data_IF_585736661319
#
_entry.id   IF_585736661319
#
_cell.length_a   1.000
_cell.length_b   1.000
_cell.length_c   1.000
_cell.angle_alpha   90.00
_cell.angle_beta   90.00
_cell.angle_gamma   90.00
#
_symmetry.space_group_name_H-M   'P 1'
#
loop_
_entity.id
_entity.type
_entity.pdbx_description
1 polymer ?
#
# COMPACT_ATOMS: atom_id res chain seq x y z
N UNK A 1 -33.72 21.36 12.82
CA UNK A 1 -32.57 20.36 12.85
C UNK A 1 -31.75 19.99 11.45
N UNK A 2 -30.51 20.87 11.52
CA UNK A 2 -29.73 20.74 10.18
C UNK A 2 -29.44 19.13 10.18
N UNK A 3 -29.28 18.17 9.18
CA UNK A 3 -29.65 17.02 8.99
C UNK A 3 -27.60 17.09 9.11
N UNK A 4 -27.26 16.69 9.72
CA UNK A 4 -26.04 15.86 10.12
C UNK A 4 -25.39 15.17 8.73
N UNK A 5 -24.31 16.03 7.85
CA UNK A 5 -23.95 14.63 7.00
C UNK A 5 -23.79 13.04 7.61
N UNK A 6 -24.33 11.76 7.76
CA UNK A 6 -23.70 10.69 7.70
C UNK A 6 -22.96 9.83 6.29
N UNK A 7 -21.57 10.07 6.85
CA UNK A 7 -21.22 9.53 5.77
C UNK A 7 -21.33 7.84 5.90
N UNK A 8 -22.77 7.38 5.48
CA UNK A 8 -22.68 5.97 5.07
C UNK A 8 -21.67 5.56 4.67
N UNK A 9 -20.84 4.80 5.51
CA UNK A 9 -19.91 3.56 4.52
C UNK A 9 -20.72 2.84 3.84
N UNK A 10 -20.36 2.83 2.03
CA UNK A 10 -21.00 2.02 1.65
C UNK A 10 -21.94 1.00 1.47
N UNK A 11 -21.50 0.16 3.18
CA UNK A 11 -21.51 -1.29 3.74
C UNK A 11 -21.62 -1.69 4.55
N UNK A 12 -23.52 -1.28 3.88
CA UNK A 12 -24.19 -1.57 6.00
C UNK A 12 -25.10 -3.09 6.05
N UNK A 13 -24.04 -4.07 5.41
CA UNK A 13 -24.39 -5.46 5.62
C UNK A 13 -23.59 -6.19 6.73
N UNK A 14 -24.36 -7.20 7.49
CA UNK A 14 -23.99 -8.00 9.04
C UNK A 14 -22.43 -8.10 8.93
N UNK A 15 -22.25 -7.66 10.11
CA UNK A 15 -20.30 -8.23 10.97
C UNK A 15 -20.19 -9.81 9.65
N UNK A 16 -19.43 -10.16 8.86
CA UNK A 16 -19.15 -11.34 8.53
C UNK A 16 -18.24 -12.28 9.41
N UNK A 17 -18.16 -13.43 9.66
CA UNK A 17 -17.30 -14.53 10.33
C UNK A 17 -15.56 -13.92 10.95
N UNK A 18 -14.76 -13.35 9.97
CA UNK A 18 -13.54 -12.71 10.54
C UNK A 18 -13.78 -11.60 10.90
N UNK A 19 -14.50 -10.61 10.73
CA UNK A 19 -14.95 -9.75 11.53
C UNK A 19 -15.64 -9.90 12.76
N UNK A 20 -16.43 -10.18 12.86
CA UNK A 20 -16.85 -11.10 14.40
C UNK A 20 -15.70 -11.47 14.81
N UNK A 21 -14.51 -12.29 14.85
CA UNK A 21 -13.49 -13.04 15.36
C UNK A 21 -12.71 -11.98 15.35
N UNK A 22 -12.06 -10.83 15.12
CA UNK A 22 -11.26 -10.29 15.14
C UNK A 22 -12.16 -9.15 16.39
N UNK A 23 -12.99 -8.97 16.26
CA UNK A 23 -13.61 -8.33 17.75
C UNK A 23 -14.07 -9.04 18.83
N UNK A 24 -14.03 -10.14 19.00
CA UNK A 24 -13.88 -10.64 19.65
C UNK A 24 -12.23 -11.24 20.64
N UNK A 25 -11.30 -11.30 19.46
CA UNK A 25 -9.72 -11.14 19.80
C UNK A 25 -9.33 -9.75 20.39
N UNK A 26 -10.39 -8.93 20.62
CA UNK A 26 -9.46 -7.40 20.14
C UNK A 26 -8.39 -7.17 21.27
N UNK A 27 -8.52 -7.58 22.51
CA UNK A 27 -7.40 -7.36 23.63
C UNK A 27 -6.31 -8.11 23.18
N UNK A 28 -6.71 -9.49 22.59
CA UNK A 28 -5.38 -10.35 22.13
C UNK A 28 -5.13 -9.61 20.96
N UNK A 29 -5.55 -9.38 20.35
CA UNK A 29 -4.63 -8.47 18.63
C UNK A 29 -3.81 -7.32 18.76
N UNK A 30 -4.57 -6.60 19.96
CA UNK A 30 -3.60 -4.95 19.91
C UNK A 30 -2.78 -5.90 21.22
N UNK A 31 -2.81 -6.73 22.14
CA UNK A 31 -1.60 -7.27 22.97
C UNK A 31 -0.66 -7.57 21.97
N UNK A 32 -0.57 -8.49 21.05
CA UNK A 32 0.41 -9.18 20.26
C UNK A 32 0.74 -7.90 19.02
N UNK A 33 0.16 -7.06 18.54
CA UNK A 33 0.56 -5.86 17.80
C UNK A 33 1.69 -5.13 18.53
N UNK A 34 1.32 -5.15 20.04
CA UNK A 34 2.16 -3.39 20.96
C UNK A 34 3.56 -4.82 21.14
N UNK A 35 3.61 -5.87 21.01
CA UNK A 35 4.73 -7.17 21.32
C UNK A 35 5.60 -7.00 20.04
N UNK A 36 4.93 -7.25 18.60
CA UNK A 36 5.65 -7.06 17.55
C UNK A 36 6.57 -5.85 17.11
N UNK A 37 5.65 -4.66 17.40
CA UNK A 37 6.13 -3.20 17.33
C UNK A 37 7.52 -3.26 18.06
N UNK A 38 7.58 -4.05 19.38
CA UNK A 38 9.08 -3.65 20.22
C UNK A 38 10.06 -4.91 19.46
N UNK A 39 9.58 -5.53 18.57
CA UNK A 39 10.49 -6.46 17.98
C UNK A 39 11.43 -6.19 16.85
N UNK A 40 9.94 -5.50 16.20
CA UNK A 40 10.61 -4.93 14.72
C UNK A 40 9.97 -2.95 14.75
N UNK A 41 10.67 -2.62 14.72
CA UNK A 41 10.22 -0.96 14.47
C UNK A 41 9.55 -1.08 13.36
N UNK A 42 8.56 0.08 13.77
CA UNK A 42 7.63 0.18 12.25
C UNK A 42 8.30 1.37 11.06
N UNK A 43 7.95 0.51 9.74
CA UNK A 43 8.84 2.47 8.79
C UNK A 43 7.68 3.11 9.54
N UNK A 44 8.79 4.54 8.11
CA UNK A 44 7.61 5.81 8.62
C UNK A 44 6.46 5.99 8.44
N UNK A 45 6.01 5.50 7.38
CA UNK A 45 4.96 4.97 6.68
C UNK A 45 4.44 4.27 5.82
N UNK A 46 3.82 3.82 5.23
CA UNK A 46 2.88 3.05 4.31
C UNK A 46 1.74 2.99 3.80
N UNK A 47 0.98 2.38 2.82
CA UNK A 47 -0.03 1.89 2.32
C UNK A 47 -0.58 0.87 2.03
N UNK A 48 -1.63 -0.09 2.31
CA UNK A 48 -1.96 -1.50 1.93
C UNK A 48 -3.25 -1.36 1.37
N UNK A 49 -3.11 -1.96 0.29
CA UNK A 49 -4.70 -1.96 -1.01
C UNK A 49 -4.87 -3.60 -0.51
N UNK A 50 -6.29 -3.14 0.17
CA UNK A 50 -7.11 -5.05 0.42
C UNK A 50 -8.28 -4.67 -0.12
N UNK A 51 -8.48 -6.40 -0.28
CA UNK A 51 -9.82 -6.74 -1.18
C UNK A 51 -10.62 -8.08 0.19
N UNK A 52 -11.52 -7.42 0.36
CA UNK A 52 -12.42 -8.14 0.71
C UNK A 52 -13.59 -8.97 0.33
N UNK A 53 -13.55 -9.68 -0.12
CA UNK A 53 -14.26 -11.10 -0.90
C UNK A 53 -15.24 -11.62 -0.20
N UNK A 54 -15.37 -11.43 1.01
CA UNK A 54 -16.23 -11.77 2.35
C UNK A 54 -16.08 -12.99 2.96
N UNK A 55 -15.52 -14.18 1.84
CA UNK A 55 -15.13 -15.30 2.76
C UNK A 55 -13.77 -14.98 2.82
N UNK A 56 -12.78 -14.15 2.35
CA UNK A 56 -11.55 -13.76 2.43
C UNK A 56 -10.95 -11.77 2.55
N UNK A 57 -10.19 -11.32 4.06
CA UNK A 57 -9.67 -9.97 3.78
C UNK A 57 -8.50 -10.07 3.63
N UNK A 58 -7.84 -9.69 2.61
CA UNK A 58 -6.18 -9.61 2.40
C UNK A 58 -5.68 -8.76 1.81
N UNK A 59 -4.49 -8.39 1.82
CA UNK A 59 -3.59 -7.56 1.40
C UNK A 59 -3.43 -7.77 -0.47
N UNK A 60 -3.28 -6.95 -1.32
CA UNK A 60 -2.90 -7.59 -2.61
C UNK A 60 -1.81 -6.65 -3.04
N UNK A 61 -1.65 -5.71 -2.71
CA UNK A 61 -0.55 -4.45 -2.47
C UNK A 61 -0.03 -3.64 -0.95
N UNK A 62 1.60 -3.58 -0.99
CA UNK A 62 2.07 -3.06 -0.24
C UNK A 62 2.93 -1.91 -0.57
N UNK A 63 2.67 -0.63 -0.59
CA UNK A 63 3.33 0.30 -0.82
C UNK A 63 3.72 1.23 0.54
N UNK A 64 5.27 1.25 0.41
CA UNK A 64 6.08 2.01 1.37
C UNK A 64 6.15 3.33 0.81
N UNK A 65 5.81 3.77 -0.27
CA UNK A 65 6.09 4.99 -1.18
C UNK A 65 4.44 5.98 -1.12
N UNK A 66 3.85 5.80 -0.16
CA UNK A 66 2.20 6.30 -0.52
C UNK A 66 2.35 7.56 -1.50
N UNK A 67 1.63 8.20 -2.10
CA UNK A 67 1.25 8.57 -3.00
C UNK A 67 -0.28 9.52 -2.90
N UNK A 68 -1.12 8.78 -2.19
CA UNK A 68 -2.61 9.42 -1.87
C UNK A 68 -3.13 10.10 -0.76
N UNK A 69 -2.06 10.76 0.14
CA UNK A 69 -2.20 11.57 1.51
C UNK A 69 -3.47 12.36 1.07
N UNK A 70 -3.53 12.95 -0.08
CA UNK A 70 -4.76 14.09 -0.21
C UNK A 70 -5.72 13.54 -0.64
N UNK A 71 -6.09 12.17 -0.56
CA UNK A 71 -7.52 11.16 -0.79
C UNK A 71 -8.19 10.86 0.59
N UNK A 72 -7.04 11.04 2.12
CA UNK A 72 -7.35 10.83 2.64
C UNK A 72 -8.72 11.65 3.56
N UNK A 73 -9.28 11.71 4.45
CA UNK A 73 -10.36 12.64 5.12
C UNK A 73 -9.78 13.88 5.79
N UNK A 74 -10.04 14.78 5.69
CA UNK A 74 -9.11 16.21 6.24
C UNK A 74 -9.42 16.30 7.74
N UNK A 75 -10.74 15.59 7.97
CA UNK A 75 -10.63 15.16 9.56
C UNK A 75 -9.43 14.38 10.19
N UNK A 76 -9.18 13.52 9.40
CA UNK A 76 -8.00 12.21 9.99
C UNK A 76 -6.90 13.66 10.55
N UNK A 77 -6.63 14.86 10.04
CA UNK A 77 -5.15 15.83 10.04
C UNK A 77 -4.71 15.39 11.34
N UNK A 78 -5.92 15.48 12.44
CA UNK A 78 -5.12 15.72 14.17
C UNK A 78 -4.42 14.53 14.07
N UNK A 79 -5.21 13.27 13.60
CA UNK A 79 -4.67 11.89 13.64
C UNK A 79 -2.92 11.73 13.17
N UNK A 80 -2.87 12.13 11.71
CA UNK A 80 -1.58 11.94 10.72
C UNK A 80 -0.47 12.93 11.76
N UNK A 81 -0.79 13.87 12.19
CA UNK A 81 -0.10 14.78 12.90
C UNK A 81 0.43 14.46 14.18
N UNK A 82 -0.35 13.83 15.25
CA UNK A 82 -0.27 12.99 16.30
C UNK A 82 0.92 11.54 15.84
N UNK A 83 0.88 10.83 14.88
CA UNK A 83 1.33 9.68 14.18
C UNK A 83 2.61 9.85 13.77
N UNK A 84 3.05 11.16 13.06
CA UNK A 84 4.34 11.33 12.42
C UNK A 84 4.68 11.59 14.16
N UNK A 85 4.64 12.65 14.96
CA UNK A 85 5.07 12.82 16.28
C UNK A 85 5.57 11.81 17.11
N UNK A 86 4.72 10.95 17.45
CA UNK A 86 4.90 9.48 17.99
C UNK A 86 5.92 8.66 17.56
N UNK A 87 5.87 8.78 15.66
CA UNK A 87 6.67 8.18 15.07
C UNK A 87 8.43 8.17 14.66
N UNK A 88 8.37 9.95 14.95
CA UNK A 88 9.31 10.49 14.66
C UNK A 88 10.16 10.69 16.33
N UNK A 89 10.01 10.78 17.71
CA UNK A 89 10.24 10.38 18.42
C UNK A 89 10.65 8.93 18.50
N UNK A 90 10.29 8.48 17.87
CA UNK A 90 10.99 6.64 18.18
C UNK A 90 12.51 6.83 17.23
N UNK A 91 12.32 7.68 16.09
CA UNK A 91 13.12 7.08 14.63
C UNK A 91 13.65 8.43 14.84
N UNK A 92 13.91 9.46 15.43
CA UNK A 92 14.91 10.65 15.06
C UNK A 92 14.26 11.76 16.33
N UNK A 93 14.53 11.26 17.45
CA UNK A 93 14.27 12.46 18.09
C UNK A 93 14.58 13.82 18.57
N UNK A 94 15.84 14.46 17.68
CA UNK A 94 16.84 15.03 17.76
C UNK A 94 15.90 15.98 16.26
N UNK A 95 15.29 15.36 15.87
CA UNK A 95 14.94 15.66 14.01
C UNK A 95 14.04 17.22 14.42
N UNK A 96 14.40 18.50 13.44
CA UNK A 96 14.09 19.54 13.44
C UNK A 96 13.68 19.96 11.59
N UNK A 97 14.27 19.73 11.17
CA UNK A 97 14.72 19.25 9.43
C UNK A 97 14.36 18.43 8.88
N UNK A 98 13.68 18.04 7.62
CA UNK A 98 13.16 17.33 7.10
C UNK A 98 13.19 17.55 5.74
N UNK A 99 14.11 16.89 5.05
CA UNK A 99 13.75 17.26 3.61
C UNK A 99 13.13 16.25 2.75
N UNK A 100 11.77 16.40 2.17
CA UNK A 100 11.31 15.63 1.06
C UNK A 100 11.66 15.54 0.05
N UNK A 101 11.97 14.17 -0.61
CA UNK A 101 12.24 13.63 -1.91
C UNK A 101 11.25 12.94 -3.13
N UNK A 102 10.22 13.85 -3.55
CA UNK A 102 9.61 13.29 -4.50
C UNK A 102 9.93 12.72 -5.67
N UNK A 103 9.34 11.72 -6.38
CA UNK A 103 9.33 11.16 -7.98
C UNK A 103 9.92 12.37 -8.80
N UNK A 104 10.88 11.80 -9.56
CA UNK A 104 11.89 13.03 -9.77
C UNK A 104 11.01 13.28 -11.51
N UNK A 105 9.86 12.21 -12.54
CA UNK A 105 9.70 13.04 -13.36
C UNK A 105 8.44 12.83 -13.24
N UNK A 106 7.31 13.90 -12.36
CA UNK A 106 5.91 13.46 -12.87
C UNK A 106 5.53 15.05 -13.32
N UNK A 107 4.37 15.04 -14.02
CA UNK A 107 3.36 16.45 -14.41
C UNK A 107 2.10 15.85 -13.79
N UNK A 108 2.00 15.15 -12.74
CA UNK A 108 1.04 14.42 -12.39
C UNK A 108 0.25 15.74 -11.67
N UNK A 109 -1.14 16.46 -11.73
CA UNK A 109 -0.71 17.29 -10.76
C UNK A 109 -1.47 16.65 -9.11
N UNK A 110 -2.68 15.39 -9.30
CA UNK A 110 -2.67 15.06 -8.04
C UNK A 110 -1.84 14.28 -7.19
N UNK A 111 -0.60 13.98 -8.06
CA UNK A 111 0.85 13.95 -7.08
C UNK A 111 1.49 14.51 -6.56
N UNK A 112 1.47 15.92 -7.10
CA UNK A 112 1.60 17.13 -6.47
C UNK A 112 0.65 18.05 -5.07
N UNK A 113 -0.73 17.10 -5.51
CA UNK A 113 -1.73 17.40 -4.63
C UNK A 113 -1.46 16.17 -3.24
N UNK A 114 -0.80 15.26 -3.52
CA UNK A 114 -0.27 14.59 -2.73
C UNK A 114 1.20 15.15 -1.32
N UNK A 115 1.75 15.42 -2.62
CA UNK A 115 2.83 15.84 -2.43
C UNK A 115 2.81 17.18 -1.20
N UNK A 116 1.58 18.18 -1.61
CA UNK A 116 1.58 19.34 -0.88
C UNK A 116 0.96 18.75 1.01
N UNK A 117 0.02 17.74 0.74
CA UNK A 117 -0.92 17.09 1.90
C UNK A 117 0.03 16.57 2.97
N UNK A 118 1.12 15.42 2.06
CA UNK A 118 2.03 15.35 3.34
C UNK A 118 3.32 16.36 4.08
N UNK A 119 3.90 17.32 2.96
CA UNK A 119 4.62 18.37 3.35
C UNK A 119 3.65 19.46 4.75
N UNK A 120 2.09 19.34 4.24
CA UNK A 120 1.42 19.98 4.96
C UNK A 120 1.51 19.23 6.86
N UNK A 121 0.94 18.12 6.41
CA UNK A 121 1.12 16.90 7.72
C UNK A 121 2.52 17.06 8.92
N UNK A 122 3.37 17.18 7.93
CA UNK A 122 4.69 17.24 8.09
C UNK A 122 5.02 18.14 9.04
N UNK A 123 5.02 19.53 8.31
CA UNK A 123 4.74 20.77 8.79
C UNK A 123 3.87 20.88 10.22
N UNK A 124 2.71 20.77 9.91
CA UNK A 124 1.76 20.54 11.08
C UNK A 124 2.17 20.01 12.68
N UNK A 125 3.23 18.83 12.28
CA UNK A 125 3.71 18.02 13.14
C UNK A 125 5.21 18.74 14.02
N UNK A 126 5.35 19.60 13.42
CA UNK A 126 6.11 21.10 13.94
C UNK A 126 7.74 20.91 13.30
N UNK A 127 7.63 20.34 12.19
CA UNK A 127 8.72 19.96 11.62
C UNK A 127 9.11 21.09 10.49
N UNK A 128 10.76 22.12 10.34
CA UNK A 128 10.92 22.71 9.18
C UNK A 128 10.99 21.60 7.81
N UNK A 129 10.30 22.02 7.39
CA UNK A 129 10.07 21.20 5.66
C UNK A 129 10.63 21.36 4.78
N UNK A 130 11.72 21.38 4.10
CA UNK A 130 11.99 21.61 2.54
C UNK A 130 11.49 20.42 0.94
N UNK A 131 11.49 20.69 0.31
CA UNK A 131 11.26 19.90 -1.13
C UNK A 131 12.51 19.96 -1.88
N UNK A 132 13.41 18.92 -1.59
CA UNK A 132 14.35 18.67 -3.19
C UNK A 132 13.68 17.49 -4.16
N UNK A 133 14.12 18.43 -5.44
CA UNK A 133 13.86 17.94 -6.33
C UNK A 133 14.93 17.12 -7.37
N UNK A 134 14.43 15.88 -8.20
CA UNK A 134 16.07 15.23 -8.59
C UNK A 134 15.46 15.51 -9.80
N UNK A 135 14.77 16.18 -10.52
CA UNK A 135 14.67 17.19 -12.04
C UNK A 135 16.14 17.45 -12.13
N UNK A 136 16.15 16.98 -13.81
CA UNK A 136 17.92 17.36 -14.06
C UNK A 136 17.60 18.73 -14.71
N UNK A 137 18.79 19.48 -14.83
CA UNK A 137 19.28 20.77 -14.96
C UNK A 137 18.14 21.66 -14.21
N UNK A 138 17.20 21.42 -12.91
CA UNK A 138 16.59 22.62 -12.27
C UNK A 138 17.80 23.28 -11.69
N UNK A 139 18.08 24.41 -11.51
CA UNK A 139 19.31 25.25 -11.14
C UNK A 139 18.92 26.41 -10.40
N UNK A 140 16.97 26.48 -10.41
CA UNK A 140 16.46 27.54 -9.07
C UNK A 140 15.15 26.90 -8.93
N UNK A 141 15.02 27.21 -7.57
CA UNK A 141 13.19 26.72 -7.22
C UNK A 141 11.72 26.86 -8.45
N UNK A 142 11.69 25.60 -8.28
CA UNK A 142 10.51 25.80 -9.36
C UNK A 142 9.09 25.76 -8.10
N UNK A 143 8.46 27.25 -8.17
CA UNK A 143 7.13 27.08 -7.46
C UNK A 143 5.83 26.56 -8.77
N UNK A 144 4.88 26.05 -8.44
CA UNK A 144 3.90 25.05 -8.54
C UNK A 144 2.83 24.96 -8.05
N UNK A 145 2.08 26.20 -8.83
CA UNK A 145 0.29 26.03 -8.02
C UNK A 145 -0.53 24.83 -8.91
N UNK A 146 -0.95 24.77 -7.49
CA UNK A 146 -2.16 23.19 -7.56
C UNK A 146 -3.75 23.16 -7.97
N UNK A 147 -4.57 22.27 -8.24
CA UNK A 147 -5.88 23.12 -8.72
C UNK A 147 -6.60 23.22 -7.14
N UNK A 148 -6.05 23.06 -6.16
CA UNK A 148 -6.40 23.49 -4.76
C UNK A 148 -6.31 24.70 -4.63
N UNK A 149 -5.56 25.05 -5.15
CA UNK A 149 -4.84 26.74 -4.44
C UNK A 149 -4.00 26.28 -3.35
N UNK A 150 -3.63 25.41 -3.46
CA UNK A 150 -2.21 25.26 -2.72
C UNK A 150 -0.62 25.91 -2.99
N UNK A 151 0.08 25.74 -2.67
CA UNK A 151 1.63 25.75 -3.70
C UNK A 151 2.78 24.22 -3.24
N UNK A 152 3.51 24.40 -3.95
CA UNK A 152 4.66 23.66 -3.76
C UNK A 152 5.51 24.33 -4.26
N UNK A 153 7.08 24.45 -3.65
CA UNK A 153 8.30 24.87 -4.03
C UNK A 153 9.41 23.60 -4.16
N UNK A 154 9.46 23.12 -5.57
CA UNK A 154 10.72 22.46 -5.45
C UNK A 154 11.74 23.18 -5.78
N UNK A 155 13.12 22.84 -4.57
CA UNK A 155 14.36 23.01 -4.66
C UNK A 155 15.10 22.00 -5.40
N UNK A 156 16.37 22.61 -6.33
CA UNK A 156 17.19 21.78 -6.82
C UNK A 156 17.98 20.64 -5.51
N UNK A 157 17.93 19.55 -5.72
CA UNK A 157 19.06 18.81 -4.67
C UNK A 157 20.56 19.47 -4.53
N UNK A 158 21.04 19.49 -3.76
CA UNK A 158 22.49 19.57 -3.49
C UNK A 158 22.83 18.42 -2.53
N UNK A 159 24.64 18.49 -3.24
CA UNK A 159 25.05 17.21 -2.48
C UNK A 159 26.28 18.45 -2.08
N UNK A 160 26.29 18.23 -0.44
CA UNK A 160 28.33 18.25 0.05
C UNK A 160 28.30 17.37 0.67
N UNK A 161 29.78 16.84 0.44
CA UNK A 161 30.79 15.64 0.95
C UNK A 161 29.24 14.52 1.21
N UNK A 162 29.29 13.92 2.35
CA UNK A 162 28.31 13.04 2.69
C UNK A 162 27.01 13.30 2.66
N UNK A 163 26.89 14.28 2.56
CA UNK A 163 25.19 15.15 3.19
C UNK A 163 24.40 15.62 2.02
N UNK A 164 23.36 15.41 1.69
CA UNK A 164 22.41 16.23 0.77
C UNK A 164 21.41 17.09 1.85
N UNK A 165 20.59 17.98 0.84
CA UNK A 165 20.35 19.45 1.31
C UNK A 165 20.08 20.11 -0.01
N UNK A 166 19.05 21.55 0.44
CA UNK A 166 19.07 22.29 -0.55
C UNK A 166 20.21 23.69 0.03
N UNK A 167 19.56 24.54 -0.80
CA UNK A 167 20.27 26.09 -0.42
C UNK A 167 20.30 26.44 0.57
N UNK A 168 21.07 26.44 1.51
CA UNK A 168 21.15 27.02 3.17
C UNK A 168 20.74 25.74 3.90
N UNK A 169 20.22 24.80 3.47
CA UNK A 169 19.32 23.76 4.49
C UNK A 169 19.87 22.52 4.32
N UNK A 170 20.18 21.58 5.45
CA UNK A 170 20.65 20.69 5.48
C UNK A 170 19.94 19.70 6.62
N UNK A 171 19.32 18.73 6.40
CA UNK A 171 18.21 17.95 6.91
C UNK A 171 18.84 16.85 8.29
N UNK A 172 18.40 16.55 8.85
CA UNK A 172 18.19 16.16 9.93
C UNK A 172 17.33 14.25 9.18
N UNK A 173 16.80 14.43 8.68
CA UNK A 173 16.33 13.27 8.25
C UNK A 173 15.79 13.40 6.65
N UNK A 174 15.80 12.54 5.78
CA UNK A 174 15.30 12.59 4.44
C UNK A 174 14.07 11.84 4.44
N UNK A 175 12.76 12.54 4.07
CA UNK A 175 11.41 10.99 3.96
C UNK A 175 11.46 10.97 2.71
N UNK A 176 11.25 10.14 1.88
CA UNK A 176 11.06 9.73 0.85
C UNK A 176 9.72 9.24 0.20
N UNK A 177 9.48 10.29 -0.67
CA UNK A 177 8.75 9.95 -1.72
C UNK A 177 8.34 9.46 -3.02
N UNK A 178 9.94 8.84 -3.40
CA UNK A 178 10.13 8.52 -4.47
C UNK A 178 10.78 7.50 -4.16
N UNK A 179 9.93 6.09 -5.27
CA UNK A 179 10.05 4.77 -5.21
C UNK A 179 11.11 4.36 -5.54
N UNK A 180 12.25 4.80 -6.51
CA UNK A 180 13.49 4.97 -7.29
C UNK A 180 13.37 3.47 -7.74
N UNK A 181 12.45 2.82 -8.28
CA UNK A 181 12.42 2.01 -9.11
C UNK A 181 13.20 1.90 -10.34
N UNK A 182 13.90 2.98 -10.65
CA UNK A 182 15.13 2.68 -11.81
C UNK A 182 16.35 2.70 -11.14
N UNK A 183 16.28 2.76 -9.88
CA UNK A 183 17.46 2.64 -8.99
C UNK A 183 17.49 4.28 -8.11
N UNK A 184 18.65 3.55 -7.21
CA UNK A 184 18.79 4.80 -6.67
C UNK A 184 19.94 5.87 -7.04
N UNK A 185 19.42 7.28 -7.23
CA UNK A 185 20.72 7.91 -7.41
C UNK A 185 22.66 8.22 -7.00
N UNK A 186 22.83 8.41 -8.09
CA UNK A 186 24.71 8.52 -7.13
C UNK A 186 25.15 9.73 -5.85
N UNK A 187 23.66 10.98 -6.34
CA UNK A 187 23.81 11.76 -5.18
C UNK A 187 23.56 11.45 -4.22
N UNK A 188 22.42 10.48 -3.82
CA UNK A 188 22.25 9.80 -2.58
C UNK A 188 22.92 8.83 -1.67
N UNK A 189 23.52 8.39 -2.62
CA UNK A 189 24.53 7.10 -2.29
C UNK A 189 25.71 7.04 -1.38
N UNK A 190 26.17 6.98 -0.08
CA UNK A 190 27.13 6.74 0.36
C UNK A 190 26.78 8.20 1.61
N UNK A 191 25.60 8.86 1.75
CA UNK A 191 25.14 9.57 3.08
C UNK A 191 24.63 9.31 4.42
N UNK A 192 25.18 10.14 5.22
CA UNK A 192 25.11 9.63 6.17
C UNK A 192 23.31 10.36 6.92
N UNK A 193 22.35 11.08 6.42
CA UNK A 193 21.50 11.12 6.92
C UNK A 193 20.75 9.79 6.44
N UNK A 194 19.68 10.16 8.06
CA UNK A 194 18.56 9.12 7.55
C UNK A 194 17.66 9.27 6.61
N UNK A 195 17.17 7.94 6.27
CA UNK A 195 16.18 7.68 4.86
C UNK A 195 15.22 7.39 5.31
N UNK A 196 13.42 7.66 5.34
CA UNK A 196 12.77 7.44 5.66
C UNK A 196 11.51 6.90 5.11
N UNK A 197 11.18 5.73 4.04
CA UNK A 197 11.83 4.75 4.31
C UNK A 197 13.27 4.51 4.41
N UNK A 198 13.74 3.49 4.78
CA UNK A 198 15.32 3.38 4.35
C UNK A 198 15.57 2.99 3.04
N UNK A 199 16.68 3.97 1.98
CA UNK A 199 16.78 3.55 0.69
C UNK A 199 16.69 1.94 0.29
N UNK A 200 17.12 0.99 1.01
CA UNK A 200 17.33 -0.40 1.19
C UNK A 200 16.00 -0.92 0.63
N UNK A 201 14.81 -0.51 0.81
CA UNK A 201 13.68 -0.45 0.83
C UNK A 201 13.06 -0.26 -0.56
N UNK A 202 13.57 0.27 -1.40
CA UNK A 202 13.67 0.94 -2.85
C UNK A 202 13.29 0.11 -3.43
N UNK A 203 12.42 -0.18 -4.67
CA UNK A 203 11.49 -1.08 -5.65
C UNK A 203 12.71 -1.89 -6.45
N UNK A 204 13.80 -1.11 -6.44
CA UNK A 204 15.15 -1.29 -7.23
C UNK A 204 15.84 -2.73 -6.89
N UNK A 205 15.37 -3.10 -5.21
CA UNK A 205 15.87 -4.01 -4.50
C UNK A 205 15.11 -4.74 -3.88
N UNK A 206 13.87 -4.31 -3.39
CA UNK A 206 12.87 -4.90 -2.89
C UNK A 206 11.87 -6.36 -3.83
N UNK A 207 11.52 -7.29 -3.28
CA UNK A 207 11.00 -8.42 -4.13
C UNK A 207 9.36 -8.55 -3.51
N UNK A 208 8.49 -8.19 -4.45
CA UNK A 208 7.65 -8.74 -4.09
C UNK A 208 7.46 -9.89 -2.98
N UNK A 209 7.59 -11.06 -3.90
CA UNK A 209 7.94 -12.35 -3.30
C UNK A 209 8.45 -12.14 -2.32
N UNK A 210 9.43 -11.65 -1.73
CA UNK A 210 9.92 -11.90 -0.60
C UNK A 210 9.11 -11.17 0.32
N UNK A 211 8.29 -9.93 0.48
CA UNK A 211 7.15 -9.25 1.71
C UNK A 211 6.18 -10.09 1.38
N UNK A 212 5.58 -10.88 0.48
CA UNK A 212 4.34 -12.13 0.85
C UNK A 212 5.30 -13.34 1.29
N UNK A 213 6.14 -13.43 1.37
CA UNK A 213 6.86 -14.70 2.27
C UNK A 213 7.10 -14.55 3.44
N UNK A 214 7.73 -13.57 4.29
CA UNK A 214 7.28 -12.36 5.26
C UNK A 214 5.77 -12.22 5.96
N UNK A 215 5.07 -12.35 5.13
CA UNK A 215 4.07 -11.35 5.51
C UNK A 215 2.68 -13.06 5.12
N UNK A 216 3.88 -14.13 4.87
CA UNK A 216 3.17 -15.91 5.28
C UNK A 216 3.59 -16.12 6.88
N UNK A 217 4.80 -15.59 7.17
CA UNK A 217 5.21 -15.85 8.16
C UNK A 217 4.33 -14.81 9.45
N UNK A 218 3.86 -13.74 9.42
CA UNK A 218 2.97 -12.71 10.26
C UNK A 218 1.84 -13.76 10.34
N UNK A 219 1.17 -13.24 9.36
CA UNK A 219 -0.05 -14.36 9.32
C UNK A 219 -0.26 -15.59 9.86
N UNK A 220 0.81 -16.51 9.56
CA UNK A 220 0.37 -17.98 10.65
C UNK A 220 1.13 -18.21 11.92
N UNK A 221 1.93 -16.56 12.45
CA UNK A 221 2.14 -16.30 13.83
C UNK A 221 0.56 -15.92 14.21
N UNK A 222 0.25 -14.56 13.63
CA UNK A 222 -1.06 -13.88 13.75
C UNK A 222 -2.63 -15.07 13.84
N UNK A 223 -2.64 -16.10 13.09
CA UNK A 223 -3.79 -16.78 13.06
C UNK A 223 -3.67 -17.87 14.14
N UNK A 224 -2.45 -18.45 14.95
CA UNK A 224 -2.46 -18.81 16.06
C UNK A 224 -2.96 -18.70 16.99
N UNK A 225 -2.53 -16.94 17.13
CA UNK A 225 -3.08 -16.39 18.51
C UNK A 225 -4.58 -16.45 18.35
N UNK A 226 -4.99 -16.14 17.66
CA UNK A 226 -6.84 -15.80 17.21
C UNK A 226 -7.42 -17.12 16.95
N UNK A 227 -6.91 -18.41 16.80
CA UNK A 227 -7.31 -19.75 16.12
C UNK A 227 -8.21 -19.34 14.98
N UNK A 228 -7.82 -18.78 13.94
CA UNK A 228 -8.41 -18.69 12.33
C UNK A 228 -7.74 -19.48 11.37
N UNK A 229 -8.26 -20.08 10.36
CA UNK A 229 -7.45 -19.87 8.72
C UNK A 229 -6.50 -19.23 8.52
N UNK A 230 -5.22 -18.93 8.19
CA UNK A 230 -4.49 -18.23 7.55
C UNK A 230 -5.17 -17.70 6.24
N UNK A 231 -5.61 -18.73 5.53
CA UNK A 231 -5.96 -18.53 4.10
C UNK A 231 -6.79 -17.72 4.17
N UNK A 232 -7.62 -17.04 5.18
CA UNK A 232 -8.99 -16.18 5.43
C UNK A 232 -8.12 -14.56 5.41
N UNK A 233 -6.55 -14.54 5.35
CA UNK A 233 -6.67 -13.39 5.52
C UNK A 233 -5.01 -13.00 4.57
N UNK A 234 -4.27 -14.23 4.06
CA UNK A 234 -2.86 -14.81 3.72
C UNK A 234 -3.36 -15.11 2.12
N UNK A 235 -3.06 -14.73 0.40
CA UNK A 235 -3.18 -15.17 -0.49
C UNK A 235 -2.27 -16.09 -0.49
N UNK A 236 -2.30 -17.34 -1.30
CA UNK A 236 -1.62 -18.26 -1.76
C UNK A 236 -0.88 -17.07 -2.79
N UNK A 237 1.01 -17.81 -2.53
CA UNK A 237 1.58 -17.17 -3.98
C UNK A 237 2.83 -18.41 -4.08
N UNK A 238 2.79 -17.86 -5.39
CA UNK A 238 4.48 -18.92 -6.13
C UNK A 238 5.27 -17.57 -6.76
N UNK A 239 5.87 -18.08 -7.21
CA UNK A 239 6.76 -17.69 -7.95
C UNK A 239 7.96 -18.37 -8.90
N UNK A 240 8.29 -17.55 -10.02
CA UNK A 240 9.17 -18.52 -10.99
C UNK A 240 10.53 -17.69 -11.02
N UNK A 241 11.69 -18.46 -11.29
CA UNK A 241 13.09 -17.62 -11.56
C UNK A 241 12.91 -16.69 -12.47
N UNK A 242 13.95 -16.90 -13.41
CA UNK A 242 14.03 -15.20 -14.51
C UNK A 242 12.63 -15.84 -15.36
N UNK A 243 12.47 -15.13 -15.87
CA UNK A 243 11.64 -14.72 -16.97
C UNK A 243 11.61 -13.78 -18.05
N UNK A 244 11.10 -14.01 -19.31
CA UNK A 244 11.41 -13.55 -20.61
C UNK A 244 9.85 -13.20 -21.30
N UNK A 245 9.18 -12.52 -21.47
CA UNK A 245 7.82 -12.41 -22.12
C UNK A 245 8.38 -11.82 -23.22
N UNK A 246 9.39 -12.00 -23.90
CA UNK A 246 9.47 -11.43 -24.87
C UNK A 246 10.11 -12.77 -25.80
N UNK A 247 10.96 -13.35 -25.12
CA UNK A 247 11.47 -15.33 -26.19
C UNK A 247 10.20 -16.11 -25.52
N UNK A 248 9.61 -15.76 -25.17
CA UNK A 248 8.24 -16.70 -23.88
C UNK A 248 9.34 -17.85 -23.03
N UNK A 249 10.72 -17.31 -22.80
CA UNK A 249 11.42 -18.16 -22.15
C UNK A 249 10.72 -18.05 -20.33
N UNK A 250 10.58 -19.18 -20.03
CA UNK A 250 10.32 -19.22 -18.30
C UNK A 250 8.82 -19.04 -18.59
N UNK A 251 7.62 -19.75 -19.15
CA UNK A 251 6.18 -19.47 -19.63
C UNK A 251 6.04 -20.89 -19.01
N UNK A 252 6.38 -22.14 -19.57
CA UNK A 252 6.34 -23.34 -18.84
C UNK A 252 6.50 -23.07 -17.42
N UNK A 253 7.12 -22.97 -16.55
CA UNK A 253 7.55 -22.66 -15.20
C UNK A 253 6.28 -22.17 -14.60
N UNK A 254 5.93 -20.80 -15.02
CA UNK A 254 5.01 -20.09 -14.64
C UNK A 254 3.59 -20.90 -14.51
N UNK A 255 3.52 -21.60 -15.86
CA UNK A 255 2.44 -22.48 -15.89
C UNK A 255 1.70 -23.79 -15.19
N UNK A 256 2.73 -24.35 -14.71
CA UNK A 256 2.83 -25.46 -14.00
C UNK A 256 2.92 -24.83 -12.26
N UNK A 257 3.67 -24.11 -12.00
CA UNK A 257 2.98 -23.46 -10.71
C UNK A 257 1.51 -22.88 -10.40
N UNK A 258 1.54 -22.09 -11.60
CA UNK A 258 0.08 -22.09 -11.35
C UNK A 258 -1.02 -22.61 -11.21
N UNK A 259 -0.99 -23.95 -12.08
CA UNK A 259 -1.47 -24.86 -12.34
C UNK A 259 -1.54 -25.27 -10.79
N UNK A 260 -0.64 -25.85 -9.91
CA UNK A 260 -0.36 -26.20 -8.35
C UNK A 260 -1.31 -24.72 -7.78
N UNK A 261 -0.99 -23.76 -7.77
CA UNK A 261 -1.53 -22.77 -7.05
C UNK A 261 -3.28 -23.19 -7.59
N UNK A 262 -3.38 -23.13 -8.32
CA UNK A 262 -5.41 -23.27 -8.61
C UNK A 262 -5.45 -24.47 -8.18
N UNK A 263 -4.83 -25.70 -7.89
CA UNK A 263 -5.45 -26.45 -7.26
C UNK A 263 -5.39 -26.37 -5.43
N UNK A 264 -4.76 -25.63 -5.24
CA UNK A 264 -4.62 -25.25 -3.59
C UNK A 264 -5.57 -24.09 -3.59
N UNK A 265 -6.19 -23.24 -4.45
CA UNK A 265 -6.97 -22.22 -4.77
C UNK A 265 -8.53 -23.00 -4.28
N UNK A 266 -8.46 -24.04 -5.16
CA UNK A 266 -10.02 -25.23 -5.80
C UNK A 266 -10.45 -25.72 -4.28
N UNK A 267 -9.17 -26.54 -3.45
CA UNK A 267 -9.14 -26.84 -2.42
C UNK A 267 -9.90 -25.92 -0.93
N UNK A 268 -9.53 -24.98 -0.82
CA UNK A 268 -10.20 -24.47 -0.10
C UNK A 268 -11.30 -23.40 -0.39
N UNK A 269 -11.63 -23.14 -1.91
CA UNK A 269 -13.04 -22.97 -2.54
C UNK A 269 -14.01 -24.23 -2.44
N UNK A 270 -13.58 -25.22 -1.89
CA UNK A 270 -14.16 -26.15 -1.75
C UNK A 270 -14.68 -26.85 -0.29
N UNK A 271 -13.84 -26.07 0.58
CA UNK A 271 -14.09 -26.21 2.23
C UNK A 271 -15.00 -25.31 2.21
N UNK A 272 -14.71 -24.77 1.71
CA UNK A 272 -15.52 -23.10 2.41
C UNK A 272 -16.75 -22.94 1.11
N UNK A 273 -17.35 -23.50 0.47
CA UNK A 273 -18.67 -23.80 -0.34
C UNK A 273 -18.11 -22.52 -1.04
N UNK A 274 -17.50 -21.86 -1.76
CA UNK A 274 -17.23 -20.66 -2.57
C UNK A 274 -17.72 -21.18 -4.03
N UNK A 275 -18.93 -20.62 -4.58
CA UNK A 275 -19.10 -20.92 -6.20
C UNK A 275 -18.22 -19.97 -7.19
N UNK A 276 -17.48 -19.06 -6.48
CA UNK A 276 -16.80 -18.06 -7.64
C UNK A 276 -15.82 -18.86 -8.17
N UNK A 277 -15.61 -18.49 -9.36
CA UNK A 277 -14.40 -18.94 -10.01
C UNK A 277 -13.11 -18.55 -9.66
N UNK A 278 -12.22 -19.27 -9.20
CA UNK A 278 -10.32 -19.05 -8.87
C UNK A 278 -9.77 -18.11 -10.11
N UNK A 279 -9.26 -17.35 -10.02
CA UNK A 279 -8.20 -16.94 -10.91
C UNK A 279 -7.11 -16.53 -9.94
N UNK A 280 -5.92 -16.17 -10.87
CA UNK A 280 -4.50 -16.16 -10.42
C UNK A 280 -4.12 -14.87 -11.10
N UNK A 281 -3.69 -13.92 -10.49
CA UNK A 281 -2.67 -12.39 -10.60
C UNK A 281 -1.37 -12.61 -10.98
N UNK A 282 -0.61 -12.33 -12.04
CA UNK A 282 0.63 -12.52 -12.60
C UNK A 282 0.68 -11.03 -12.81
N UNK A 283 2.03 -10.64 -11.82
CA UNK A 283 2.43 -9.53 -11.61
C UNK A 283 4.00 -10.15 -11.65
N UNK A 284 4.79 -8.22 -12.42
CA UNK A 284 5.99 -8.48 -12.10
C UNK A 284 6.67 -8.11 -10.48
N UNK A 285 7.91 -9.08 -10.55
CA UNK A 285 8.03 -9.39 -8.95
C UNK A 285 8.80 -7.99 -8.44
N UNK A 286 9.31 -7.30 -9.40
CA UNK A 286 9.51 -5.92 -8.97
C UNK A 286 8.75 -5.00 -10.10
N UNK A 287 8.75 -3.63 -8.91
CA UNK A 287 8.38 -2.41 -9.85
C UNK A 287 6.53 -2.09 -8.85
N UNK A 288 6.27 -1.47 -9.67
CA UNK A 288 5.01 -0.41 -8.84
C UNK A 288 3.86 0.06 -10.08
N UNK A 289 2.97 0.62 -9.35
CA UNK A 289 1.63 0.83 -10.43
C UNK A 289 1.13 0.57 -11.26
N UNK A 290 1.02 -0.86 -10.89
CA UNK A 290 0.11 -1.85 -11.47
C UNK A 290 0.34 -2.39 -12.86
N UNK A 291 1.81 -1.94 -13.37
CA UNK A 291 2.75 -2.15 -14.50
C UNK A 291 2.92 -3.95 -14.34
N UNK A 292 2.96 -4.39 -15.80
CA UNK A 292 3.39 -5.74 -15.37
C UNK A 292 1.96 -6.47 -15.19
N UNK A 293 0.62 -6.25 -14.94
CA UNK A 293 0.29 -7.28 -14.49
C UNK A 293 -0.91 -7.87 -15.29
N UNK A 294 -1.24 -8.76 -14.70
CA UNK A 294 -2.57 -9.74 -15.81
C UNK A 294 -3.12 -10.22 -14.90
N UNK A 295 -4.54 -10.97 -14.90
CA UNK A 295 -5.33 -12.00 -14.57
C UNK A 295 -5.26 -13.32 -15.46
N UNK A 296 -5.47 -14.24 -15.23
CA UNK A 296 -5.54 -15.14 -15.87
C UNK A 296 -6.79 -16.53 -14.93
N UNK A 297 -7.62 -17.20 -15.64
CA UNK A 297 -8.52 -18.25 -14.91
C UNK A 297 -7.92 -19.35 -15.59
N UNK A 298 -7.34 -19.71 -16.47
CA UNK A 298 -6.23 -20.83 -17.12
C UNK A 298 -4.65 -20.83 -16.86
N UNK A 299 -4.22 -21.20 -16.18
CA UNK A 299 -2.67 -21.60 -16.72
C UNK A 299 -2.30 -21.84 -17.63
N UNK A 300 -2.78 -22.77 -19.09
CA UNK A 300 -2.69 -22.69 -19.94
C UNK A 300 -2.64 -21.21 -20.88
N UNK A 301 -3.18 -20.14 -20.74
CA UNK A 301 -3.02 -18.29 -20.59
C UNK A 301 -1.83 -18.04 -20.63
N UNK A 302 -0.34 -18.43 -20.02
CA UNK A 302 0.50 -18.51 -20.09
C UNK A 302 1.51 -18.46 -20.93
N UNK A 303 0.93 -19.51 -21.13
CA UNK A 303 1.76 -20.23 -22.61
C UNK A 303 1.23 -19.89 -23.98
N UNK A 304 -0.24 -18.97 -23.63
CA UNK A 304 -0.79 -18.90 -25.13
C UNK A 304 -0.54 -17.28 -24.99
N UNK A 305 0.05 -16.10 -24.40
CA UNK A 305 -0.01 -14.87 -24.45
C UNK A 305 -0.01 -14.35 -25.82
N UNK A 306 -1.34 -13.93 -25.75
CA UNK A 306 -1.23 -12.66 -27.80
C UNK A 306 -0.44 -11.78 -27.21
N UNK A 307 -0.24 -11.02 -28.21
CA UNK A 307 0.64 -9.98 -28.92
C UNK A 307 0.57 -9.01 -27.83
N UNK A 308 -0.73 -8.51 -27.24
CA UNK A 308 -1.39 -7.54 -26.59
C UNK A 308 -1.00 -7.27 -25.07
N UNK A 309 -1.07 -9.33 -23.92
CA UNK A 309 -1.06 -9.41 -23.37
C UNK A 309 1.24 -9.68 -23.14
N UNK A 310 1.78 -9.84 -24.11
CA UNK A 310 3.31 -9.82 -24.32
C UNK A 310 3.39 -8.84 -23.82
N UNK A 311 2.86 -7.49 -24.40
CA UNK A 311 3.29 -6.29 -24.34
C UNK A 311 3.29 -5.28 -23.42
N UNK A 312 1.64 -5.36 -22.61
CA UNK A 312 1.60 -5.32 -21.04
C UNK A 312 2.74 -5.82 -20.32
N UNK A 313 3.08 -7.19 -20.27
CA UNK A 313 4.00 -8.26 -19.56
C UNK A 313 5.64 -7.78 -19.41
N UNK A 314 5.87 -7.16 -20.72
CA UNK A 314 7.50 -6.67 -21.08
C UNK A 314 7.92 -5.54 -20.57
N UNK A 315 7.38 -4.61 -19.68
CA UNK A 315 7.80 -3.42 -19.10
C UNK A 315 7.42 -3.16 -18.26
N UNK A 316 8.23 -2.58 -17.09
CA UNK A 316 8.40 -1.63 -16.10
C UNK A 316 8.13 -0.50 -16.17
N UNK A 317 7.60 0.36 -15.62
CA UNK A 317 7.95 1.75 -15.02
C UNK A 317 9.27 2.36 -15.58
N UNK A 318 9.36 3.32 -16.02
CA UNK A 318 10.86 4.28 -16.92
C UNK A 318 11.43 3.49 -18.17
N UNK A 319 10.63 1.95 -18.59
CA UNK A 319 11.33 1.55 -19.93
C UNK A 319 11.79 -0.24 -19.86
N UNK A 320 12.11 -0.33 -18.10
CA UNK A 320 13.14 -1.53 -17.55
C UNK A 320 12.58 -2.90 -18.20
N UNK A 321 12.72 -3.51 -18.42
CA UNK A 321 12.28 -5.06 -18.44
C UNK A 321 12.09 -6.06 -17.61
N UNK A 322 10.58 -6.52 -17.83
CA UNK A 322 10.51 -7.57 -16.31
C UNK A 322 11.14 -8.82 -16.34
N UNK A 323 11.67 -9.23 -15.52
CA UNK A 323 12.86 -10.75 -15.54
C UNK A 323 12.50 -11.22 -14.35
N UNK A 324 11.41 -10.50 -13.45
CA UNK A 324 11.00 -11.66 -12.58
C UNK A 324 9.22 -11.47 -12.57
N UNK A 325 8.64 -12.59 -12.27
CA UNK A 325 7.52 -12.38 -11.88
C UNK A 325 6.74 -13.33 -10.81
N UNK A 326 5.73 -13.13 -10.06
CA UNK A 326 4.98 -13.60 -8.87
C UNK A 326 3.88 -13.98 -9.17
N UNK A 327 3.09 -14.91 -9.28
CA UNK A 327 1.95 -15.85 -8.95
C UNK A 327 0.80 -15.53 -8.27
N UNK A 328 -0.37 -14.72 -7.81
CA UNK A 328 -0.63 -14.29 -6.71
C UNK A 328 -2.08 -15.04 -7.06
N UNK A 329 -2.75 -15.77 -5.68
CA UNK A 329 -4.33 -15.66 -5.55
C UNK A 329 -5.38 -14.77 -6.01
N UNK A 330 -5.77 -14.84 -7.04
CA UNK A 330 -7.02 -13.64 -7.20
C UNK A 330 -7.64 -13.20 -6.09
N UNK A 331 -7.81 -12.38 -5.56
CA UNK A 331 -8.82 -11.42 -4.10
C UNK A 331 -9.98 -11.20 -4.78
N UNK A 332 -11.49 -11.97 -5.11
CA UNK A 332 -12.40 -10.78 -5.73
C UNK A 332 -12.54 -9.85 -4.73
N UNK A 333 -13.04 -8.86 -5.07
CA UNK A 333 -13.27 -7.47 -4.34
C UNK A 333 -15.25 -7.09 -4.67
N UNK A 334 -15.79 -7.72 -3.24
CA UNK A 334 -17.50 -7.32 -4.04
C UNK A 334 -17.82 -6.00 -3.06
N UNK A 335 -17.01 -5.25 -2.85
CA UNK A 335 -17.31 -4.11 -2.18
C UNK A 335 -17.59 -3.02 -3.63
N UNK A 336 -18.85 -2.14 -3.22
CA UNK A 336 -19.41 -1.26 -4.06
C UNK A 336 -19.84 0.05 -3.59
N UNK A 337 -19.63 0.94 -4.08
CA UNK A 337 -19.43 2.51 -3.75
C UNK A 337 -20.59 2.74 -4.55
N UNK A 338 -21.03 4.00 -4.07
CA UNK A 338 -21.97 5.12 -4.85
C UNK A 338 -23.86 4.38 -5.53
N UNK A 339 -24.36 4.82 -5.93
CA UNK A 339 -25.46 4.92 -6.29
C UNK A 339 -25.52 3.78 -7.75
N UNK A 340 -24.02 4.06 -8.47
CA UNK A 340 -23.68 3.21 -10.20
C UNK A 340 -23.25 1.49 -9.08
N UNK A 341 -23.24 1.54 -7.69
CA UNK A 341 -22.72 0.35 -7.39
C UNK A 341 -21.35 0.23 -7.91
N UNK A 342 -20.26 0.85 -7.86
CA UNK A 342 -19.17 0.92 -8.46
C UNK A 342 -18.40 0.04 -7.79
N UNK A 343 -17.44 -0.49 -8.15
CA UNK A 343 -16.60 -1.98 -7.46
C UNK A 343 -15.35 -0.76 -6.92
N UNK A 344 -14.88 -1.38 -5.73
CA UNK A 344 -14.52 -0.03 -5.02
C UNK A 344 -12.95 -1.73 -4.19
N UNK A 345 -12.01 -0.82 -4.02
CA UNK A 345 -11.28 -1.89 -2.78
C UNK A 345 -10.60 -0.57 -1.93
N UNK A 346 -10.28 -1.00 -0.42
CA UNK A 346 -10.34 -0.11 0.73
C UNK A 346 -8.49 0.08 0.56
N UNK A 347 -8.05 1.30 0.54
CA UNK A 347 -6.63 1.61 0.66
C UNK A 347 -6.84 2.07 2.22
N UNK A 348 -5.98 1.48 2.68
CA UNK A 348 -5.48 1.99 4.24
C UNK A 348 -4.72 2.78 4.17
N UNK A 349 -4.07 3.56 5.09
CA UNK A 349 -2.87 4.18 5.33
C UNK A 349 -2.24 4.38 6.86
N UNK A 350 -1.14 4.00 6.91
CA UNK A 350 -0.13 4.21 8.24
C UNK A 350 1.19 5.53 7.94
N UNK A 351 1.05 5.35 9.54
CA UNK A 351 2.33 6.46 9.76
C UNK A 351 2.50 5.89 11.09
N UNK A 352 4.11 5.54 11.05
CA UNK A 352 4.50 4.19 11.87
C UNK A 352 3.40 3.15 12.09
N UNK A 353 3.25 2.87 13.43
CA UNK A 353 2.45 1.80 14.08
C UNK A 353 1.12 2.13 13.80
N UNK A 354 0.62 3.67 13.60
CA UNK A 354 -0.41 3.65 13.68
C UNK A 354 -1.66 3.68 12.08
N UNK A 355 -2.24 3.41 11.69
CA UNK A 355 -3.60 3.51 10.80
C UNK A 355 -3.64 4.76 10.87
N UNK A 356 -3.71 5.92 10.18
CA UNK A 356 -4.20 6.91 10.19
C UNK A 356 -5.64 7.45 8.93
N UNK A 357 -5.48 6.81 8.13
CA UNK A 357 -6.25 6.89 7.35
C UNK A 357 -6.49 6.04 6.14
N UNK A 358 -7.85 5.95 5.05
CA UNK A 358 -7.72 5.22 3.89
C UNK A 358 -8.58 5.93 2.60
N UNK A 359 -8.72 5.39 2.02
CA UNK A 359 -9.89 6.02 0.77
C UNK A 359 -10.08 4.50 0.23
N UNK A 360 -11.01 4.56 -0.29
CA UNK A 360 -11.78 3.50 -1.81
C UNK A 360 -11.45 3.76 -2.96
N UNK A 361 -10.40 3.14 -3.83
CA UNK A 361 -10.15 3.05 -5.00
C UNK A 361 -11.63 2.52 -5.75
N UNK A 362 -12.01 3.72 -6.36
CA UNK A 362 -13.27 2.83 -7.44
C UNK A 362 -12.90 3.03 -8.90
N UNK A 363 -13.54 1.94 -9.91
CA UNK A 363 -13.70 2.11 -10.84
C UNK A 363 -14.51 1.64 -11.62
N UNK A 364 -15.78 2.43 -12.09
CA UNK A 364 -16.86 2.24 -12.84
C UNK A 364 -17.10 1.09 -13.76
N UNK A 365 -15.83 1.02 -14.81
CA UNK A 365 -16.01 0.05 -15.84
C UNK A 365 -15.18 -0.79 -15.52
N UNK A 366 -14.94 -1.66 -14.17
CA UNK A 366 -13.76 -2.85 -13.73
C UNK A 366 -15.18 -3.13 -13.08
N UNK A 367 -14.65 -5.06 -13.26
CA UNK A 367 -15.42 -6.02 -12.69
C UNK A 367 -14.78 -6.26 -11.25
N UNK A 368 -15.12 -7.17 -10.33
CA UNK A 368 -14.54 -7.63 -9.20
C UNK A 368 -13.06 -8.65 -9.49
N UNK A 369 -12.90 -9.10 -10.22
CA UNK A 369 -12.14 -10.06 -10.78
C UNK A 369 -10.63 -9.03 -11.53
N UNK A 370 -10.98 -7.99 -12.06
CA UNK A 370 -10.15 -6.93 -12.76
C UNK A 370 -9.38 -6.24 -11.57
N UNK A 371 -7.91 -5.90 -12.10
CA UNK A 371 -7.57 -4.50 -11.52
C UNK A 371 -7.97 -3.56 -11.50
N UNK A 372 -8.40 -2.48 -10.20
CA UNK A 372 -8.94 -1.39 -10.32
C UNK A 372 -7.57 -0.17 -10.42
N UNK A 373 -6.37 -0.71 -9.56
CA UNK A 373 -5.47 0.13 -10.15
C UNK A 373 -4.85 0.41 -11.68
N UNK A 374 -6.14 1.11 -12.38
CA UNK A 374 -5.92 1.20 -13.88
C UNK A 374 -6.49 2.67 -14.42
N UNK A 375 -5.93 3.24 -15.54
CA UNK A 375 -6.44 4.82 -15.70
C UNK A 375 -7.95 4.56 -15.74
N UNK A 376 -8.66 6.02 -15.35
CA UNK A 376 -10.13 5.93 -14.78
C UNK A 376 -10.81 5.33 -13.80
N UNK A 377 -9.97 4.86 -12.35
CA UNK A 377 -10.35 5.18 -11.27
C UNK A 377 -10.20 6.18 -10.36
N UNK A 378 -11.07 6.32 -9.73
CA UNK A 378 -11.37 7.66 -9.21
C UNK A 378 -11.77 6.71 -7.32
N UNK A 379 -11.22 7.90 -6.68
CA UNK A 379 -10.66 7.94 -5.31
C UNK A 379 -12.16 8.95 -4.26
N UNK A 380 -12.72 7.64 -3.14
CA UNK A 380 -13.81 8.20 -2.20
C UNK A 380 -13.23 7.78 -0.88
N UNK A 381 -12.99 9.10 0.01
CA UNK A 381 -12.59 8.77 1.18
C UNK A 381 -12.96 7.76 1.76
N UNK A 382 -12.82 7.08 2.80
CA UNK A 382 -13.22 6.06 3.69
C UNK A 382 -13.61 6.99 4.54
N UNK A 383 -14.83 6.98 4.91
CA UNK A 383 -15.50 7.57 5.58
C UNK A 383 -15.26 7.02 7.49
N UNK A 384 -14.07 7.62 7.91
CA UNK A 384 -13.93 7.21 9.40
C UNK A 384 -15.35 7.83 9.83
N UNK A 385 -16.33 6.37 10.27
CA UNK A 385 -16.83 7.32 11.36
C UNK A 385 -15.79 7.64 12.82
N UNK A 386 -16.62 8.91 13.16
CA UNK A 386 -15.58 9.36 13.93
C UNK A 386 -14.61 8.81 14.82
N UNK A 387 -14.75 7.56 15.35
CA UNK A 387 -14.15 6.63 16.76
C UNK A 387 -13.47 5.32 15.90
N UNK A 388 -13.06 5.51 14.50
CA UNK A 388 -12.57 3.60 14.31
C UNK A 388 -11.04 3.28 14.54
N UNK A 389 -10.49 4.28 15.63
CA UNK A 389 -9.48 4.17 16.31
C UNK A 389 -9.78 3.47 18.26
N UNK A 390 -11.06 3.71 18.02
CA UNK A 390 -11.55 3.66 19.72
C UNK A 390 -12.70 1.90 19.14
N UNK A 391 -12.09 0.59 20.16
CA UNK A 391 -12.92 0.13 19.84
C UNK A 391 -13.92 0.33 20.36
N UNK A 392 -15.64 -0.45 20.13
CA UNK A 392 -16.89 0.28 20.18
C UNK A 392 -17.31 -0.72 21.90
N UNK A 393 -17.30 0.63 22.55
CA UNK A 393 -17.28 0.61 24.26
C UNK A 393 -18.57 -0.36 24.42
N UNK A 394 -18.55 -1.58 25.09
CA UNK A 394 -19.51 -2.70 25.04
C UNK A 394 -21.02 -2.32 25.12
N UNK A 395 -21.52 -1.05 24.96
CA UNK A 395 -22.39 -0.72 25.19
C UNK A 395 -23.02 -0.09 23.77
N UNK A 396 -22.24 0.56 22.86
CA UNK A 396 -22.35 0.44 21.31
C UNK A 396 -22.83 -0.51 21.16
N UNK A 397 -24.22 -0.93 20.68
CA UNK A 397 -24.64 -1.72 20.24
C UNK A 397 -24.22 -1.77 18.52
N UNK A 398 -24.04 -3.39 18.00
CA UNK A 398 -23.66 -3.99 16.95
C UNK A 398 -23.90 -3.10 15.79
N UNK A 399 -24.28 -2.39 15.36
CA UNK A 399 -24.96 -1.49 14.51
C UNK A 399 -24.20 -0.48 13.71
N UNK A 400 -22.99 -0.51 13.90
CA UNK A 400 -22.33 0.85 13.18
C UNK A 400 -21.20 -0.09 12.52
N UNK A 401 -21.03 0.75 11.25
CA UNK A 401 -19.69 0.92 10.29
C UNK A 401 -17.85 0.49 10.74
N UNK A 402 -18.44 1.14 12.13
CA UNK A 402 -17.06 1.39 12.56
C UNK A 402 -16.35 -0.25 12.34
N UNK A 403 -17.10 -1.49 12.71
CA UNK A 403 -16.61 -2.75 13.00
C UNK A 403 -15.71 -3.25 11.79
N UNK A 404 -16.03 -3.17 10.54
CA UNK A 404 -15.55 -3.60 8.81
C UNK A 404 -13.72 -2.86 9.12
N UNK A 405 -13.98 -1.39 9.50
CA UNK A 405 -12.80 -0.78 9.70
C UNK A 405 -11.30 -0.96 10.28
N UNK A 406 -11.85 -1.50 11.58
CA UNK A 406 -11.15 -2.08 12.04
C UNK A 406 -10.29 -3.81 11.56
N UNK A 407 -11.10 -4.40 10.78
CA UNK A 407 -10.56 -5.54 10.53
C UNK A 407 -10.08 -5.31 9.06
N UNK A 408 -9.82 -4.00 8.41
CA UNK A 408 -9.05 -3.28 7.51
C UNK A 408 -7.36 -3.13 8.18
N UNK A 409 -7.92 -2.46 9.27
CA UNK A 409 -6.64 -2.13 9.68
C UNK A 409 -6.00 -2.80 10.99
N UNK A 410 -6.67 -3.91 10.72
CA UNK A 410 -5.72 -5.56 11.00
C UNK A 410 -4.81 -5.85 9.63
N UNK A 411 -5.43 -6.31 9.04
CA UNK A 411 -4.52 -7.05 8.08
C UNK A 411 -3.81 -5.59 7.44
N UNK A 412 -3.70 -4.57 7.33
CA UNK A 412 -2.86 -3.31 6.78
C UNK A 412 -2.22 -3.22 7.92
N UNK A 413 -2.11 -3.41 9.42
CA UNK A 413 -1.30 -3.60 10.51
C UNK A 413 -0.09 -4.91 10.16
N UNK A 414 -0.63 -6.16 9.77
CA UNK A 414 -0.47 -6.89 9.34
C UNK A 414 0.51 -7.09 8.25
N UNK A 415 0.53 -6.47 7.14
CA UNK A 415 0.86 -6.41 6.26
C UNK A 415 2.28 -5.41 6.73
N UNK A 416 2.10 -4.52 7.17
CA UNK A 416 3.29 -3.55 7.75
C UNK A 416 4.47 -3.69 8.59
N UNK A 417 3.64 -4.48 9.37
CA UNK A 417 4.97 -5.40 10.20
C UNK A 417 5.64 -6.65 9.00
N UNK A 418 4.86 -7.22 8.34
CA UNK A 418 6.07 -7.93 7.16
C UNK A 418 6.73 -6.77 6.71
N UNK A 419 6.70 -5.81 6.37
CA UNK A 419 7.07 -4.89 5.20
C UNK A 419 8.32 -4.16 6.48
N UNK A 420 7.86 -4.21 7.72
CA UNK A 420 8.94 -3.49 8.80
C UNK A 420 10.19 -5.02 9.23
N UNK A 421 9.51 -5.93 9.09
CA UNK A 421 10.44 -6.90 8.97
C UNK A 421 11.49 -7.60 7.82
N UNK A 422 11.35 -6.65 6.82
CA UNK A 422 12.23 -6.81 5.37
C UNK A 422 13.32 -5.83 5.99
N UNK A 423 13.54 -5.27 6.93
CA UNK A 423 15.06 -4.40 7.03
C UNK A 423 15.61 -5.33 8.07
N UNK A 424 15.28 -6.36 8.60
CA UNK A 424 15.82 -7.46 9.05
C UNK A 424 16.34 -8.00 8.35
#
# INVERSE_FOLDING_TARGET
MLKVPHLETALTGPLRHLEKKFLENQVTIEGWFREQWQQTPPTFYGSVDLRNAGFKLAPVDTNLFPAGFNNLNPDMMALCVQAVQATMAEKSPCAKRLLLIPESHTRNLFYFENLAMLSEILKRAGFDVRIASLIPDLTAPLKQLLPSGREIILEPLIRDGDRVGVENYFPCCIVLNNDFSAGIPDVLKNTQQVFLPSLNLGWSTRLKSDHFRIYQTVTDEFSKVIDIDPWLINPYFDHCGAVDFSNQNGQECLAERASVLFQKIREKYAEYKIEQSPFVVVKADQGTYGMAVMMIQDPLELTNLNRKQRTKMMTLKGGSAVTKAIMQEGVHTFETVGEDRAVAEPVVYHIGRHVVGGFYRIHKNRGIDENLNAPGMDFHPLAFAKNCHVPPFAQCEFKEPVNRFYAYGVVGRLAMIAAARETL
#
